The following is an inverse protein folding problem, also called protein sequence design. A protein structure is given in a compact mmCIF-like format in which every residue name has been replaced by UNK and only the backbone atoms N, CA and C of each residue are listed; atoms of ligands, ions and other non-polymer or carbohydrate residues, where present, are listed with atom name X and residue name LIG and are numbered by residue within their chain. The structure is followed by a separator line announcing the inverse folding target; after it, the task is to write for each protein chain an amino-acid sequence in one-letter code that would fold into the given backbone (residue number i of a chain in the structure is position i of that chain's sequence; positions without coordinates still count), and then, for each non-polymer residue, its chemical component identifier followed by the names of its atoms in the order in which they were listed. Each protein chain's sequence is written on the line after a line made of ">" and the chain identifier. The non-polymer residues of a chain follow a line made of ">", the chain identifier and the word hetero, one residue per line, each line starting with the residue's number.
data_IF_628020008074
#
_entry.id   IF_628020008074
#
_cell.length_a   1.000
_cell.length_b   1.000
_cell.length_c   1.000
_cell.angle_alpha   90.00
_cell.angle_beta   90.00
_cell.angle_gamma   90.00
#
_symmetry.space_group_name_H-M   'P 1'
#
loop_
_entity.id
_entity.type
_entity.pdbx_description
1 polymer ?
#
# COMPACT_ATOMS: atom_id res chain seq x y z
N UNK A 1 -1.42 14.90 6.31
CA UNK A 1 0.23 13.50 6.12
C UNK A 1 0.34 13.39 7.33
N UNK A 2 -0.27 13.49 8.86
CA UNK A 2 0.20 12.98 10.38
C UNK A 2 -0.51 11.75 10.89
N UNK A 3 -1.89 11.87 10.65
CA UNK A 3 -2.49 10.99 10.70
C UNK A 3 -1.86 9.62 10.09
N UNK A 4 -1.35 9.36 9.19
CA UNK A 4 -0.93 8.12 8.15
C UNK A 4 0.27 7.23 9.12
N UNK A 5 0.81 7.93 9.72
CA UNK A 5 2.48 6.89 10.46
C UNK A 5 1.83 6.50 11.84
N UNK A 6 0.93 7.35 12.42
CA UNK A 6 0.08 6.06 13.95
C UNK A 6 -0.67 5.25 13.45
N UNK A 7 -1.65 5.51 12.21
CA UNK A 7 -2.29 4.08 11.39
C UNK A 7 -0.97 2.55 11.28
N UNK A 8 -0.09 3.36 10.36
CA UNK A 8 0.90 2.41 10.18
C UNK A 8 1.26 1.73 11.48
N UNK A 9 1.61 2.41 12.71
CA UNK A 9 1.82 2.04 13.89
C UNK A 9 1.29 0.85 14.43
N UNK A 10 0.16 1.30 15.06
CA UNK A 10 -1.24 0.53 15.14
C UNK A 10 -1.15 -0.77 14.52
N UNK A 11 -1.28 -1.18 13.36
CA UNK A 11 -1.43 -2.27 12.22
C UNK A 11 -0.46 -3.34 12.49
N UNK A 12 0.55 -2.38 12.29
CA UNK A 12 1.56 -3.32 12.65
C UNK A 12 1.79 -4.51 13.62
N UNK A 13 1.08 -4.08 14.87
CA UNK A 13 0.69 -5.08 16.03
C UNK A 13 -0.96 -5.97 15.45
N UNK A 14 -0.72 -6.30 13.89
CA UNK A 14 -2.11 -6.73 13.63
C UNK A 14 -0.77 -8.64 13.04
N UNK A 15 -1.93 -9.75 13.34
CA UNK A 15 -1.07 -10.81 12.35
C UNK A 15 -1.09 -10.62 11.03
N UNK A 16 0.28 -10.92 10.88
CA UNK A 16 0.49 -11.42 9.27
C UNK A 16 -0.55 -12.13 8.95
N UNK A 17 -1.14 -11.93 7.64
CA UNK A 17 -1.95 -12.50 6.91
C UNK A 17 -3.25 -11.44 7.25
N UNK A 18 -3.46 -10.90 7.99
CA UNK A 18 -4.93 -10.03 7.64
C UNK A 18 -5.20 -8.73 6.51
N UNK A 19 -5.92 -8.76 6.36
CA UNK A 19 -6.41 -7.89 5.21
C UNK A 19 -5.74 -6.56 5.02
N UNK A 20 -5.65 -6.04 6.32
CA UNK A 20 -4.93 -4.50 7.05
C UNK A 20 -3.47 -4.89 7.05
N UNK A 21 -2.84 -5.92 7.24
CA UNK A 21 -1.71 -5.85 7.20
C UNK A 21 -0.67 -6.09 5.76
N UNK A 22 -1.85 -6.63 5.26
CA UNK A 22 -1.70 -6.56 3.27
C UNK A 22 -1.36 -4.92 3.39
N UNK A 23 -2.79 -4.48 3.18
CA UNK A 23 -2.99 -3.11 3.15
C UNK A 23 -1.60 -2.27 3.24
N UNK A 24 -1.09 -2.30 4.23
CA UNK A 24 -0.18 -2.21 5.08
C UNK A 24 1.37 -2.01 4.43
N UNK A 25 1.57 -3.34 4.04
CA UNK A 25 2.79 -3.89 3.58
C UNK A 25 3.16 -3.14 1.48
N UNK A 26 1.45 -3.20 0.94
CA UNK A 26 1.59 -2.74 -0.13
C UNK A 26 1.51 -0.93 0.05
N UNK A 27 1.24 -0.35 0.90
CA UNK A 27 1.64 0.79 0.98
C UNK A 27 2.85 1.26 1.51
N UNK A 28 3.49 0.56 2.13
CA UNK A 28 5.00 0.87 2.51
C UNK A 28 5.74 0.21 1.26
N UNK A 29 4.73 -0.40 0.14
CA UNK A 29 5.99 -0.57 -0.87
C UNK A 29 5.80 0.45 -2.07
N UNK A 30 4.49 1.10 -2.39
CA UNK A 30 4.11 1.82 -3.10
C UNK A 30 4.85 3.16 -2.50
N UNK A 31 5.08 3.60 -1.12
CA UNK A 31 6.12 4.87 -1.05
C UNK A 31 7.22 4.41 -1.17
N UNK A 32 8.09 3.52 -1.66
CA UNK A 32 9.33 3.39 -1.35
C UNK A 32 9.81 3.35 -2.64
N UNK A 33 8.50 2.86 -3.26
CA UNK A 33 8.93 2.82 -5.29
C UNK A 33 8.30 3.97 -5.59
N UNK A 34 7.42 5.01 -5.60
CA UNK A 34 7.72 6.27 -5.79
C UNK A 34 8.72 7.02 -5.25
N UNK A 35 9.08 6.97 -4.50
CA UNK A 35 10.34 7.88 -4.24
C UNK A 35 11.52 7.09 -5.55
N UNK A 36 11.70 6.03 -5.28
CA UNK A 36 12.78 5.53 -6.28
C UNK A 36 12.23 5.99 -7.96
N UNK A 37 11.35 6.03 -8.24
CA UNK A 37 10.45 6.59 -9.85
C UNK A 37 10.69 8.20 -9.70
N UNK A 38 11.03 8.65 -8.52
CA UNK A 38 10.95 10.35 -8.58
C UNK A 38 12.51 10.91 -9.37
N UNK A 39 13.70 9.96 -8.67
CA UNK A 39 14.96 9.47 -9.43
C UNK A 39 15.18 8.78 -10.78
N UNK A 40 14.13 7.64 -11.08
CA UNK A 40 14.40 7.53 -12.19
C UNK A 40 13.38 7.29 -12.81
N UNK A 41 13.09 8.60 -13.62
CA UNK A 41 11.25 8.71 -14.53
C UNK A 41 11.35 7.99 -15.55
N UNK A 42 12.25 7.06 -16.01
CA UNK A 42 12.22 6.65 -17.13
C UNK A 42 11.98 4.73 -17.26
N UNK A 43 12.32 5.06 -15.93
CA UNK A 43 11.61 3.11 -15.26
C UNK A 43 10.45 2.95 -15.76
N UNK A 44 9.96 2.61 -16.46
CA UNK A 44 9.00 2.56 -17.19
C UNK A 44 8.16 1.05 -16.82
N UNK A 45 9.17 0.30 -16.34
CA UNK A 45 8.88 -1.42 -15.60
C UNK A 45 8.28 -1.19 -14.53
N UNK A 46 9.29 -0.32 -13.51
CA UNK A 46 8.76 -0.22 -12.17
C UNK A 46 7.51 0.67 -12.03
N UNK A 47 7.46 1.00 -12.70
CA UNK A 47 5.78 2.39 -13.17
C UNK A 47 4.67 1.13 -13.26
N UNK A 48 4.80 0.39 -14.41
CA UNK A 48 4.17 -0.45 -14.68
C UNK A 48 3.69 -1.50 -13.39
N UNK A 49 4.61 -1.80 -12.54
CA UNK A 49 4.47 -3.18 -11.69
C UNK A 49 4.32 -2.01 -10.47
N UNK A 50 3.91 -0.63 -9.52
CA UNK A 50 3.25 0.28 -8.86
C UNK A 50 2.04 0.40 -9.30
N UNK A 51 1.23 0.37 -10.56
CA UNK A 51 -0.24 0.44 -10.91
C UNK A 51 -0.43 -1.16 -10.34
N UNK A 52 0.37 -2.24 -10.43
CA UNK A 52 -0.63 -3.42 -10.08
C UNK A 52 -0.73 -3.54 -8.56
N UNK A 53 0.47 -3.22 -8.26
CA UNK A 53 0.07 -2.70 -6.94
C UNK A 53 -0.71 -1.74 -6.00
N UNK A 54 -0.93 -0.52 -6.61
CA UNK A 54 -2.09 0.43 -6.24
C UNK A 54 -2.86 -0.58 -6.93
N UNK A 55 -3.61 -1.20 -7.50
CA UNK A 55 -4.82 -1.81 -8.14
C UNK A 55 -5.25 -2.48 -6.97
N UNK A 56 -4.17 -3.56 -6.63
CA UNK A 56 -4.38 -4.82 -6.01
C UNK A 56 -4.42 -4.24 -3.80
N UNK A 57 -3.90 -3.08 -3.84
CA UNK A 57 -4.41 -2.37 -3.04
C UNK A 57 -6.24 -1.61 -2.60
N UNK A 58 -6.47 -1.09 -3.72
CA UNK A 58 -7.53 -0.37 -3.62
C UNK A 58 -8.55 -1.49 -3.69
N UNK A 59 -8.71 -2.66 -4.33
CA UNK A 59 -9.34 -4.02 -4.02
C UNK A 59 -9.58 -4.39 -2.60
N UNK A 60 -8.57 -4.44 -1.97
CA UNK A 60 -8.28 -5.06 -0.65
C UNK A 60 -9.31 -3.78 0.25
N UNK A 61 -8.74 -2.58 0.09
CA UNK A 61 -9.73 -1.81 1.16
C UNK A 61 -11.23 -1.79 0.49
N UNK A 62 -11.51 -1.87 -0.90
CA UNK A 62 -13.20 -2.07 -1.07
C UNK A 62 -13.56 -3.46 -0.67
N UNK A 63 -12.61 -4.57 -0.74
CA UNK A 63 -13.07 -5.53 0.32
C UNK A 63 -13.57 -5.26 1.50
N UNK A 64 -12.53 -4.47 2.55
CA UNK A 64 -13.08 -4.61 4.05
C UNK A 64 -13.93 -3.31 4.28
N UNK A 65 -14.34 -2.49 3.37
CA UNK A 65 -15.99 -1.51 3.19
C UNK A 65 -16.83 -2.41 2.82
N UNK A 66 -16.52 -3.17 1.92
CA UNK A 66 -17.79 -4.20 1.61
C UNK A 66 -18.63 -5.15 3.08
N UNK A 67 -16.78 -5.52 3.75
CA UNK A 67 -17.34 -6.70 4.52
C UNK A 67 -17.92 -5.83 5.99
N UNK A 68 -17.98 -4.48 6.18
CA UNK A 68 -18.30 -3.63 7.15
C UNK A 68 -19.41 -3.00 7.21
N UNK A 69 -20.40 -2.86 6.00
CA UNK A 69 -21.54 -3.31 5.72
C UNK A 69 -22.16 -3.83 6.01
#
# INVERSE_FOLDING_TARGET
>A
MIKNLLFLIILKKEKSGSVQFQILNLTTKIRKLTSHLELHRKDYFSKRSLLKILGKRQRLMDYLLKKKG
#
